data_IF_915306069548
#
_entry.id   IF_915306069548
#
_cell.length_a   1.000
_cell.length_b   1.000
_cell.length_c   1.000
_cell.angle_alpha   90.00
_cell.angle_beta   90.00
_cell.angle_gamma   90.00
#
_symmetry.space_group_name_H-M   'P 1'
#
loop_
_entity.id
_entity.type
_entity.pdbx_description
1 polymer ?
#
# COMPACT_ATOMS: atom_id res chain seq x y z
N UNK A 1 -6.10 -5.77 -22.25
CA UNK A 1 -6.75 -5.05 -20.40
C UNK A 1 -5.69 -5.96 -19.67
N UNK A 2 -5.90 -5.22 -18.84
CA UNK A 2 -4.68 -5.67 -17.87
C UNK A 2 -4.89 -4.82 -16.33
N UNK A 3 -5.15 -5.87 -15.01
CA UNK A 3 -5.22 -5.88 -13.74
C UNK A 3 -4.37 -4.95 -13.41
N UNK A 4 -4.68 -3.64 -12.57
CA UNK A 4 -3.21 -2.89 -11.97
C UNK A 4 -3.21 -2.72 -10.88
N UNK A 5 -4.21 -3.14 -10.04
CA UNK A 5 -4.00 -2.74 -8.69
C UNK A 5 -5.52 -3.29 -7.60
N UNK A 6 -5.74 -3.94 -6.79
CA UNK A 6 -6.42 -3.81 -5.67
C UNK A 6 -6.39 -3.75 -4.36
N UNK A 7 -8.05 -2.65 -4.23
CA UNK A 7 -7.34 -1.38 -2.86
C UNK A 7 -8.34 -1.97 -1.54
N UNK A 8 -7.78 -2.02 -0.69
CA UNK A 8 -8.28 -2.64 0.40
C UNK A 8 -8.23 -1.40 1.33
N UNK A 9 -8.95 -1.07 2.21
CA UNK A 9 -9.10 0.00 3.50
C UNK A 9 -8.55 -0.85 4.45
N UNK A 10 -8.10 -0.29 5.27
CA UNK A 10 -7.44 -0.95 6.48
C UNK A 10 -7.48 0.09 7.75
N UNK A 11 -7.66 -0.37 9.23
CA UNK A 11 -8.19 0.73 10.60
C UNK A 11 -6.75 1.47 10.55
N UNK A 12 -5.43 0.72 10.55
CA UNK A 12 -4.56 1.08 11.08
C UNK A 12 -3.30 0.64 10.23
N UNK A 13 -2.82 1.90 9.50
CA UNK A 13 -1.91 1.60 8.00
C UNK A 13 -0.73 1.15 8.27
N UNK A 14 0.31 1.71 9.66
CA UNK A 14 1.42 1.35 9.93
C UNK A 14 1.73 -0.47 10.39
N UNK A 15 0.45 -0.82 10.88
CA UNK A 15 0.32 -2.10 11.08
C UNK A 15 0.40 -2.96 9.84
N UNK A 16 -0.52 -2.54 9.08
CA UNK A 16 -0.96 -3.29 7.64
C UNK A 16 0.77 -3.08 6.92
N UNK A 17 1.25 -1.81 6.86
CA UNK A 17 2.79 -2.18 6.35
C UNK A 17 3.37 -2.94 6.43
N UNK A 18 4.18 -3.18 8.57
CA UNK A 18 4.35 -4.25 9.08
C UNK A 18 3.74 -5.58 8.47
N UNK A 19 2.99 -5.95 7.99
CA UNK A 19 2.11 -7.15 7.11
C UNK A 19 2.99 -7.39 6.22
N UNK A 20 2.36 -6.54 5.60
CA UNK A 20 2.88 -6.66 4.10
C UNK A 20 4.21 -6.70 3.55
N UNK A 21 4.95 -6.05 4.61
CA UNK A 21 6.55 -5.73 4.23
C UNK A 21 7.51 -7.02 5.14
N UNK A 22 7.20 -6.78 6.22
CA UNK A 22 8.14 -8.37 7.13
C UNK A 22 7.35 -9.30 6.98
N UNK A 23 6.30 -9.79 7.26
CA UNK A 23 5.46 -11.44 6.68
C UNK A 23 5.42 -11.76 5.40
N UNK A 24 4.90 -10.80 4.70
CA UNK A 24 4.26 -11.28 3.11
C UNK A 24 5.71 -10.78 1.84
N UNK A 25 6.97 -10.00 2.48
CA UNK A 25 8.34 -9.67 1.96
C UNK A 25 7.65 -9.19 0.70
N UNK A 26 6.64 -8.14 0.82
CA UNK A 26 6.31 -7.35 -0.36
C UNK A 26 6.94 -5.89 -0.13
N UNK A 27 7.63 -5.13 -0.70
CA UNK A 27 7.89 -3.86 -0.88
C UNK A 27 6.75 -2.36 -0.73
N UNK A 28 7.05 -1.40 -0.45
CA UNK A 28 6.32 -0.24 -0.31
C UNK A 28 6.72 0.47 -1.64
N UNK A 29 6.04 0.57 -2.80
CA UNK A 29 5.94 1.27 -3.99
C UNK A 29 6.42 2.05 -3.74
N UNK A 30 4.77 3.02 -3.30
CA UNK A 30 4.20 4.21 -2.95
C UNK A 30 3.60 4.45 -1.68
N UNK A 31 3.65 5.63 -1.02
CA UNK A 31 3.17 6.16 -0.05
C UNK A 31 2.56 7.81 -0.53
N UNK A 32 1.52 7.90 -0.07
CA UNK A 32 0.62 9.12 -0.10
C UNK A 32 -0.14 10.12 0.92
N UNK A 33 0.42 11.10 1.19
CA UNK A 33 -0.92 11.22 2.50
C UNK A 33 -1.46 12.37 1.95
N UNK A 34 -3.03 12.31 2.37
CA UNK A 34 -3.72 13.64 1.51
C UNK A 34 -4.74 14.15 3.04
N UNK A 35 -3.76 15.15 3.51
CA UNK A 35 -4.38 15.78 4.46
C UNK A 35 -5.63 16.25 5.06
N UNK A 36 -5.91 17.39 3.73
CA UNK A 36 -7.39 17.62 3.47
C UNK A 36 -8.33 16.40 3.74
N UNK A 37 -8.15 15.48 2.51
CA UNK A 37 -9.48 14.42 2.28
C UNK A 37 -8.62 13.49 3.45
N UNK A 38 -8.20 13.43 4.99
CA UNK A 38 -8.28 12.99 5.84
C UNK A 38 -7.24 11.27 5.39
N UNK A 39 -7.17 10.83 4.49
CA UNK A 39 -6.51 9.50 4.50
C UNK A 39 -5.17 9.13 3.56
N UNK A 40 -4.83 8.16 3.90
CA UNK A 40 -3.30 7.44 3.30
C UNK A 40 -3.81 6.70 2.39
N UNK A 41 -3.00 6.85 1.05
CA UNK A 41 -2.94 5.38 0.03
C UNK A 41 -1.45 5.33 0.21
N UNK A 42 -1.45 3.52 0.48
CA UNK A 42 0.09 2.81 0.49
C UNK A 42 -0.39 2.13 -1.09
N UNK A 43 0.83 1.77 -1.54
CA UNK A 43 1.02 0.70 -2.58
C UNK A 43 2.04 -0.23 -2.04
N UNK A 44 1.65 -1.57 -1.93
CA UNK A 44 2.65 -2.18 -1.69
C UNK A 44 2.67 -3.85 -3.13
N UNK A 45 4.17 -4.13 -3.29
CA UNK A 45 3.88 -5.24 -4.65
C UNK A 45 5.64 -6.09 -4.23
N UNK A 46 5.58 -6.58 -5.02
CA UNK A 46 6.85 -7.49 -5.46
C UNK A 46 7.63 -6.73 -6.30
N UNK A 47 7.04 -6.23 -7.10
CA UNK A 47 7.94 -5.53 -8.55
C UNK A 47 7.42 -4.17 -8.23
N UNK A 48 8.51 -3.11 -9.01
CA UNK A 48 8.10 -2.02 -9.22
C UNK A 48 6.72 -1.58 -10.11
N UNK A 49 6.40 -0.43 -9.99
CA UNK A 49 5.25 0.10 -10.66
C UNK A 49 5.60 -0.03 -12.13
N UNK A 50 4.64 -0.66 -13.17
CA UNK A 50 5.06 -0.34 -14.62
C UNK A 50 3.83 0.43 -15.41
#
# INVERSE_FOLDING_TARGET
MRILHAMLRVGNLEKSLAFYTQVLGMKLLRRKDYPEGKFTLAFVGYQDET
#
